data_IF_027740782673
#
_entry.id   IF_027740782673
#
_cell.length_a   1.000
_cell.length_b   1.000
_cell.length_c   1.000
_cell.angle_alpha   90.00
_cell.angle_beta   90.00
_cell.angle_gamma   90.00
#
_symmetry.space_group_name_H-M   'P 1'
#
loop_
_entity.id
_entity.type
_entity.pdbx_description
1 polymer ?
#
# COMPACT_ATOMS: atom_id res chain seq x y z
N UNK A 1 -8.34 -20.77 -4.91
CA UNK A 1 -8.21 -19.62 -5.80
C UNK A 1 -7.83 -18.51 -5.46
N UNK A 2 -7.89 -17.71 -3.86
CA UNK A 2 -7.89 -16.45 -3.86
C UNK A 2 -6.01 -16.81 -3.46
N UNK A 3 -6.03 -17.93 -2.65
CA UNK A 3 -4.54 -17.55 -2.11
C UNK A 3 -3.18 -17.53 -3.03
N UNK A 4 -3.55 -17.95 -4.51
CA UNK A 4 -2.82 -17.89 -5.61
C UNK A 4 -2.37 -16.51 -6.01
N UNK A 5 -3.85 -15.80 -6.18
CA UNK A 5 -3.94 -14.36 -6.24
C UNK A 5 -3.31 -13.13 -5.09
N UNK A 6 -3.86 -13.70 -3.72
CA UNK A 6 -3.34 -13.27 -2.80
C UNK A 6 -1.70 -12.68 -3.10
N UNK A 7 -1.03 -13.99 -3.01
CA UNK A 7 0.21 -14.20 -3.16
C UNK A 7 1.00 -13.42 -4.34
N UNK A 8 0.43 -13.89 -5.70
CA UNK A 8 0.49 -12.89 -6.89
C UNK A 8 0.45 -11.04 -6.59
N UNK A 9 -0.57 -10.89 -6.03
CA UNK A 9 -0.45 -9.35 -5.81
C UNK A 9 0.27 -8.75 -4.50
N UNK A 10 0.65 -9.58 -4.02
CA UNK A 10 1.76 -9.47 -2.36
C UNK A 10 3.08 -9.06 -3.67
N UNK A 11 3.29 -10.12 -4.51
CA UNK A 11 4.47 -10.19 -4.77
C UNK A 11 4.86 -8.51 -5.77
N UNK A 12 3.34 -8.48 -6.53
CA UNK A 12 3.55 -7.55 -7.07
C UNK A 12 3.56 -6.15 -6.63
N UNK A 13 2.62 -5.96 -5.70
CA UNK A 13 3.02 -4.97 -4.14
C UNK A 13 4.46 -4.74 -3.61
N UNK A 14 5.18 -5.65 -3.48
CA UNK A 14 6.89 -5.47 -3.29
C UNK A 14 7.34 -5.10 -4.71
N UNK A 15 7.06 -5.70 -5.47
CA UNK A 15 8.14 -4.92 -6.61
C UNK A 15 7.50 -3.45 -7.17
N UNK A 16 6.17 -2.80 -6.75
CA UNK A 16 5.94 -1.68 -7.28
C UNK A 16 6.25 -0.92 -6.39
N UNK A 17 6.23 -1.38 -4.96
CA UNK A 17 7.53 -0.69 -3.91
C UNK A 17 8.88 -0.54 -4.21
N UNK A 18 9.47 -1.16 -4.56
CA UNK A 18 10.69 -1.22 -5.22
C UNK A 18 10.76 -0.47 -6.17
N UNK A 19 10.05 -0.26 -7.15
CA UNK A 19 9.82 0.72 -8.35
C UNK A 19 9.79 2.01 -7.56
N UNK A 20 8.61 2.53 -7.28
CA UNK A 20 7.90 3.44 -6.69
C UNK A 20 9.52 4.09 -5.55
N UNK A 21 10.00 3.68 -4.79
CA UNK A 21 10.70 4.14 -4.32
C UNK A 21 12.44 3.67 -5.02
N UNK A 22 12.36 3.92 -6.00
CA UNK A 22 13.73 3.78 -6.93
C UNK A 22 14.66 3.04 -6.65
N UNK A 23 14.21 1.63 -6.58
CA UNK A 23 14.67 0.52 -5.73
C UNK A 23 16.07 0.77 -4.11
N UNK A 24 15.74 2.04 -3.48
CA UNK A 24 15.90 2.14 -1.92
C UNK A 24 15.01 1.47 -1.06
N UNK A 25 13.21 1.16 -1.30
CA UNK A 25 13.03 0.21 -0.58
C UNK A 25 13.13 -1.29 -0.36
N UNK A 26 14.65 -2.12 -0.13
CA UNK A 26 14.49 -3.61 -0.02
C UNK A 26 14.68 -3.72 1.17
N UNK A 27 13.06 -3.54 1.96
CA UNK A 27 12.52 -3.83 3.41
C UNK A 27 12.19 -5.65 3.03
N UNK A 28 11.60 -5.96 1.55
CA UNK A 28 11.36 -7.30 1.35
C UNK A 28 12.02 -7.87 0.45
N UNK A 29 12.31 -9.09 -0.09
CA UNK A 29 12.75 -9.76 -0.92
C UNK A 29 11.79 -10.67 -1.20
N UNK A 30 11.45 -11.24 -2.54
CA UNK A 30 10.47 -12.00 -2.92
C UNK A 30 11.40 -13.33 -3.47
N UNK A 31 11.51 -13.96 -2.48
CA UNK A 31 12.79 -15.59 -2.67
C UNK A 31 11.21 -16.57 -3.28
N UNK A 32 11.92 -16.58 -5.00
CA UNK A 32 11.10 -17.65 -5.96
C UNK A 32 10.96 -19.16 -5.07
N UNK A 33 12.48 -19.06 -4.63
CA UNK A 33 12.08 -20.60 -4.45
C UNK A 33 11.41 -21.35 -3.15
N UNK A 34 11.00 -20.01 -2.32
CA UNK A 34 9.98 -20.50 -1.15
C UNK A 34 8.85 -19.75 -1.17
N UNK A 35 8.89 -18.87 -2.36
CA UNK A 35 7.64 -18.31 -2.74
C UNK A 35 7.13 -17.44 -1.23
N UNK A 36 8.06 -17.04 -1.33
CA UNK A 36 8.00 -16.52 0.13
C UNK A 36 8.76 -15.08 0.18
N UNK A 37 8.01 -13.89 1.02
CA UNK A 37 8.71 -12.41 1.01
C UNK A 37 9.81 -12.73 1.84
N UNK A 38 10.66 -12.78 2.14
CA UNK A 38 12.33 -13.26 2.92
C UNK A 38 12.53 -11.29 2.96
N UNK A 39 13.31 -11.22 4.27
CA UNK A 39 13.35 -9.84 5.11
C UNK A 39 14.67 -9.47 4.61
N UNK A 40 15.03 -8.54 4.20
CA UNK A 40 16.61 -7.84 3.67
C UNK A 40 17.41 -7.72 5.03
N UNK A 41 18.79 -8.34 4.85
CA UNK A 41 19.29 -7.91 6.26
C UNK A 41 19.32 -6.80 6.07
N UNK A 42 19.54 -6.52 7.63
CA UNK A 42 19.08 -5.31 8.43
C UNK A 42 20.43 -4.42 8.30
N UNK A 43 21.34 -4.84 7.83
CA UNK A 43 22.56 -3.66 7.57
C UNK A 43 22.83 -3.72 6.33
N UNK A 44 22.04 -3.75 5.52
CA UNK A 44 22.01 -3.45 3.86
C UNK A 44 21.76 -1.41 4.12
N UNK A 45 22.83 -0.84 3.03
CA UNK A 45 22.34 0.41 2.83
C UNK A 45 21.12 1.01 2.47
N UNK A 46 20.71 -0.07 1.51
CA UNK A 46 19.71 0.23 0.87
C UNK A 46 18.35 0.63 2.38
N UNK A 47 18.41 -0.30 3.19
CA UNK A 47 17.54 -0.06 4.51
C UNK A 47 17.24 1.38 4.70
N UNK A 48 18.84 1.98 5.19
CA UNK A 48 18.85 2.87 5.98
C UNK A 48 18.91 4.17 4.39
N UNK A 49 19.24 4.07 3.33
CA UNK A 49 18.82 5.22 2.63
C UNK A 49 17.13 5.19 2.73
N UNK A 50 16.31 4.24 2.44
CA UNK A 50 14.77 3.79 2.34
C UNK A 50 14.35 4.87 3.62
N UNK A 51 14.97 4.71 5.03
CA UNK A 51 14.78 5.25 6.01
C UNK A 51 14.70 6.76 6.01
N UNK A 52 16.08 7.30 5.67
CA UNK A 52 16.59 8.38 5.46
C UNK A 52 15.60 9.26 4.17
N UNK A 53 15.26 8.54 3.32
CA UNK A 53 14.07 9.24 2.25
C UNK A 53 12.58 9.15 2.65
N UNK A 54 12.23 8.17 3.21
CA UNK A 54 11.11 8.86 4.23
C UNK A 54 11.05 9.72 5.58
N UNK A 55 11.90 9.64 5.79
CA UNK A 55 12.13 10.67 7.55
C UNK A 55 12.23 12.05 6.63
N UNK A 56 12.81 12.23 5.35
CA UNK A 56 12.93 13.66 4.48
C UNK A 56 11.86 14.05 4.37
N UNK A 57 10.64 13.34 3.27
CA UNK A 57 9.67 13.14 3.33
C UNK A 57 8.83 13.78 4.50
N UNK A 58 8.29 12.95 5.28
CA UNK A 58 8.04 13.44 6.54
C UNK A 58 8.33 14.72 6.80
N UNK A 59 9.97 14.85 6.97
CA UNK A 59 10.56 16.30 7.45
C UNK A 59 9.84 17.37 6.80
N UNK A 60 9.83 17.56 5.61
CA UNK A 60 9.30 18.22 4.45
C UNK A 60 7.71 18.27 4.45
N UNK A 61 7.05 17.26 4.65
CA UNK A 61 5.66 17.51 4.21
C UNK A 61 4.98 18.35 5.34
N UNK A 62 5.18 17.49 6.48
CA UNK A 62 4.72 17.75 8.15
C UNK A 62 4.81 19.39 7.93
N UNK A 63 5.95 20.40 7.81
CA UNK A 63 6.29 21.90 8.22
C UNK A 63 4.91 22.60 6.81
N UNK A 64 4.81 22.09 5.89
CA UNK A 64 4.02 22.59 4.97
C UNK A 64 2.44 22.17 5.20
N UNK A 65 2.05 20.81 5.89
CA UNK A 65 0.68 20.98 6.27
C UNK A 65 -0.02 21.49 7.48
N UNK A 66 1.54 21.47 8.35
CA UNK A 66 0.92 22.70 9.68
C UNK A 66 0.69 24.18 8.98
N UNK A 67 1.68 24.73 8.06
CA UNK A 67 1.77 25.90 7.53
C UNK A 67 0.11 26.28 6.88
N UNK A 68 -0.29 24.67 6.14
CA UNK A 68 -1.39 25.06 5.40
C UNK A 68 -2.87 25.00 6.75
N UNK A 69 -2.62 23.98 7.53
CA UNK A 69 -3.43 24.47 8.69
C UNK A 69 -3.92 25.57 9.28
N UNK A 70 -2.40 26.34 9.66
CA UNK A 70 -2.60 27.32 10.03
C UNK A 70 -3.05 28.48 9.49
N UNK A 71 -2.73 28.71 8.11
CA UNK A 71 -3.51 29.62 7.22
C UNK A 71 -4.66 29.71 7.33
N UNK A 72 -5.39 27.80 7.13
CA UNK A 72 -7.00 27.99 6.77
C UNK A 72 -7.13 28.20 8.28
N UNK A 73 -6.84 28.18 9.35
CA UNK A 73 -7.45 28.47 10.36
C UNK A 73 -7.35 29.93 10.64
N UNK A 74 -6.62 30.60 9.88
CA UNK A 74 -6.64 32.14 9.99
C UNK A 74 -7.14 33.08 9.11
N UNK A 75 -7.10 32.25 7.98
CA UNK A 75 -8.22 32.61 7.11
C UNK A 75 -9.41 33.14 7.35
N UNK A 76 -10.40 34.28 7.21
CA UNK A 76 -11.32 34.75 7.19
C UNK A 76 -12.65 34.18 6.80
N UNK A 77 -13.55 33.65 7.71
CA UNK A 77 -15.34 33.35 7.08
C UNK A 77 -15.64 34.12 5.65
N UNK A 78 -14.79 34.70 4.78
CA UNK A 78 -14.81 35.10 3.46
C UNK A 78 -14.94 33.87 2.78
N UNK A 79 -16.16 33.52 2.26
CA UNK A 79 -16.46 32.19 1.29
C UNK A 79 -15.88 32.04 0.32
N UNK A 80 -14.51 32.07 -0.30
CA UNK A 80 -13.66 31.71 -1.40
C UNK A 80 -13.76 30.01 -1.30
N UNK A 81 -14.71 29.66 -2.72
CA UNK A 81 -14.89 28.03 -2.50
C UNK A 81 -13.08 27.49 -3.34
N UNK A 82 -12.27 28.07 -3.05
CA UNK A 82 -10.40 27.83 -2.97
C UNK A 82 -10.24 27.54 -2.09
N UNK A 83 -10.43 27.94 -0.74
CA UNK A 83 -10.58 27.21 0.31
C UNK A 83 -10.84 26.21 1.14
N UNK A 84 -12.23 26.00 0.60
CA UNK A 84 -12.82 24.79 0.95
C UNK A 84 -12.44 24.01 0.01
N UNK A 85 -11.68 24.11 -1.13
CA UNK A 85 -10.84 22.90 -2.11
C UNK A 85 -9.18 22.54 -0.93
N UNK A 86 -8.48 23.42 -0.65
CA UNK A 86 -7.64 23.49 -0.08
C UNK A 86 -8.15 22.61 0.90
N UNK A 87 -8.93 22.37 1.91
CA UNK A 87 -9.07 22.22 3.20
C UNK A 87 -9.48 20.87 2.63
N UNK A 88 -10.36 20.28 1.21
CA UNK A 88 -10.68 18.89 1.67
C UNK A 88 -9.57 18.19 0.84
N UNK A 89 -8.31 18.94 0.46
CA UNK A 89 -7.37 18.29 -0.04
C UNK A 89 -6.23 17.91 0.75
N UNK A 90 -5.89 19.32 2.04
CA UNK A 90 -4.91 19.01 2.72
C UNK A 90 -5.16 18.06 3.94
N UNK A 91 -6.46 17.88 4.47
CA UNK A 91 -6.49 16.87 5.39
C UNK A 91 -6.99 15.72 5.36
N UNK A 92 -7.70 14.85 4.48
CA UNK A 92 -6.97 13.29 3.75
C UNK A 92 -5.33 13.38 3.88
N UNK A 93 -4.79 14.18 3.25
CA UNK A 93 -3.12 13.99 2.81
C UNK A 93 -2.36 14.11 4.31
N UNK A 94 -2.84 14.99 4.96
CA UNK A 94 -2.41 14.91 6.24
C UNK A 94 -2.63 13.72 7.49
N UNK A 95 -3.87 13.02 7.27
CA UNK A 95 -4.37 12.04 7.73
C UNK A 95 -3.54 10.43 7.16
N UNK A 96 -3.43 10.56 5.98
CA UNK A 96 -2.97 9.70 5.65
C UNK A 96 -1.29 9.64 6.15
N UNK A 97 -0.41 10.92 5.82
CA UNK A 97 1.11 10.86 6.27
C UNK A 97 1.29 10.54 8.07
N UNK A 98 0.14 11.03 8.96
CA UNK A 98 -0.03 10.54 10.03
C UNK A 98 -0.57 8.58 10.06
N UNK A 99 -1.28 8.19 9.33
CA UNK A 99 -1.34 7.07 9.36
C UNK A 99 0.06 5.65 8.94
N UNK A 100 0.63 6.64 8.33
CA UNK A 100 1.73 6.34 7.67
C UNK A 100 3.17 6.38 8.43
N UNK A 101 3.12 7.36 9.51
CA UNK A 101 4.40 7.68 10.11
C UNK A 101 4.14 6.11 11.24
N UNK A 102 3.28 5.60 12.06
CA UNK A 102 3.36 4.40 12.78
C UNK A 102 4.10 3.21 12.03
N UNK A 103 3.22 3.61 10.69
CA UNK A 103 3.57 2.28 9.73
C UNK A 103 4.91 2.41 9.35
N UNK A 104 5.58 3.09 8.90
CA UNK A 104 7.30 2.99 8.69
C UNK A 104 8.07 2.80 10.12
N UNK A 105 7.35 3.08 11.06
CA UNK A 105 8.19 3.50 12.41
C UNK A 105 8.11 1.84 12.21
N UNK A 106 7.00 0.95 12.55
CA UNK A 106 7.37 -0.79 12.66
C UNK A 106 8.28 -1.06 11.68
N UNK A 107 7.73 -0.54 10.36
CA UNK A 107 8.87 -1.35 9.24
C UNK A 107 10.21 -0.89 9.27
N UNK A 108 10.82 0.25 10.46
CA UNK A 108 11.72 0.37 10.68
C UNK A 108 12.23 -0.39 11.11
N UNK A 109 11.96 -0.94 12.41
CA UNK A 109 12.55 -1.39 13.71
C UNK A 109 12.36 -3.06 12.71
N UNK A 110 13.49 -4.01 13.65
CA UNK A 110 13.49 -5.14 13.04
C UNK A 110 12.58 -6.26 13.40
N UNK A 111 12.38 -6.16 15.13
CA UNK A 111 10.94 -6.54 15.25
C UNK A 111 9.62 -6.58 14.64
N UNK A 112 9.70 -5.16 14.09
CA UNK A 112 8.05 -5.32 13.33
C UNK A 112 8.30 -5.32 11.62
N UNK A 113 9.04 -5.90 11.22
CA UNK A 113 9.28 -6.19 9.95
C UNK A 113 9.29 -7.47 9.59
N UNK A 114 9.26 -8.24 11.07
CA UNK A 114 9.14 -9.92 11.47
C UNK A 114 7.95 -10.39 11.64
N UNK A 115 7.49 -8.90 12.61
CA UNK A 115 6.09 -9.30 12.68
C UNK A 115 4.98 -9.21 11.47
N UNK A 116 5.32 -8.21 10.81
CA UNK A 116 4.59 -7.76 9.58
C UNK A 116 4.63 -9.01 8.14
N UNK A 117 5.85 -9.68 8.07
CA UNK A 117 5.86 -11.31 7.85
C UNK A 117 4.88 -12.31 7.87
N UNK A 118 5.41 -12.41 9.60
CA UNK A 118 4.13 -13.10 10.09
C UNK A 118 2.76 -13.19 10.06
N UNK A 119 2.61 -11.77 10.38
CA UNK A 119 0.94 -11.60 10.22
C UNK A 119 0.89 -11.79 8.86
N UNK A 120 1.19 -11.53 7.55
CA UNK A 120 0.79 -11.71 6.08
C UNK A 120 0.90 -13.45 6.49
N UNK A 121 1.92 -14.35 6.95
CA UNK A 121 1.91 -15.49 6.62
C UNK A 121 0.61 -16.08 7.46
N UNK A 122 -0.01 -15.80 8.64
CA UNK A 122 -0.96 -15.88 9.49
C UNK A 122 -2.53 -15.54 8.36
N UNK A 123 -2.31 -14.23 7.93
CA UNK A 123 -3.61 -14.29 7.37
C UNK A 123 -3.66 -15.09 6.18
N UNK A 124 -2.28 -15.42 5.44
CA UNK A 124 -2.38 -16.67 4.53
C UNK A 124 -3.26 -17.53 4.74
N UNK A 125 -2.61 -18.37 6.24
CA UNK A 125 -3.15 -19.12 6.18
C UNK A 125 -4.94 -19.28 6.63
N UNK A 126 -5.13 -18.19 7.09
CA UNK A 126 -6.13 -18.31 7.56
C UNK A 126 -7.36 -18.06 6.54
N UNK A 127 -6.71 -17.29 5.00
CA UNK A 127 -7.65 -17.76 4.11
C UNK A 127 -7.47 -19.19 3.57
N UNK A 128 -6.57 -20.06 4.00
CA UNK A 128 -6.46 -21.31 3.34
C UNK A 128 -7.47 -21.74 4.28
N UNK A 129 -7.72 -21.73 6.18
CA UNK A 129 -8.51 -22.62 6.50
C UNK A 129 -10.10 -21.84 6.11
N UNK A 130 -10.31 -20.38 6.25
CA UNK A 130 -11.29 -20.29 5.52
C UNK A 130 -12.04 -20.77 4.42
N UNK A 131 -10.96 -20.82 3.38
CA UNK A 131 -11.74 -21.31 2.48
C UNK A 131 -11.83 -23.33 1.96
N UNK A 132 -11.06 -24.19 3.21
CA UNK A 132 -11.64 -25.39 3.82
C UNK A 132 -12.91 -25.12 4.45
N UNK A 133 -12.61 -24.35 5.67
CA UNK A 133 -14.59 -24.35 6.22
C UNK A 133 -15.42 -23.64 5.17
N UNK A 134 -15.28 -23.09 4.17
CA UNK A 134 -16.35 -22.79 3.25
C UNK A 134 -16.89 -24.12 2.42
N UNK A 135 -15.72 -24.98 1.73
CA UNK A 135 -15.80 -26.12 1.34
C UNK A 135 -17.04 -26.93 1.84
N UNK A 136 -16.58 -27.06 3.53
CA UNK A 136 -16.56 -28.24 4.20
C UNK A 136 -18.47 -28.08 4.48
N UNK A 137 -18.93 -26.56 4.97
CA UNK A 137 -20.33 -25.65 4.81
C UNK A 137 -21.00 -26.04 3.65
N UNK A 138 -20.63 -25.53 2.40
CA UNK A 138 -21.45 -25.64 1.23
C UNK A 138 -21.76 -26.93 1.16
N UNK A 139 -20.73 -27.90 1.36
CA UNK A 139 -21.57 -29.37 0.87
C UNK A 139 -23.29 -29.60 1.89
N UNK A 140 -23.38 -29.14 3.14
CA UNK A 140 -23.98 -29.38 4.36
C UNK A 140 -25.36 -28.21 4.04
N UNK A 141 -25.02 -27.55 3.34
CA UNK A 141 -26.88 -26.30 3.63
C UNK A 141 -26.92 -25.71 2.05
N UNK A 142 -27.91 -26.20 2.12
CA UNK A 142 -29.13 -25.13 0.84
C UNK A 142 -28.39 -24.15 0.35
N UNK A 143 -27.84 -24.11 -0.77
CA UNK A 143 -26.66 -23.05 -1.75
C UNK A 143 -27.21 -22.24 -1.88
N UNK A 144 -28.59 -21.81 -1.50
CA UNK A 144 -28.68 -20.09 -2.12
C UNK A 144 -27.89 -18.90 -1.19
N UNK A 145 -28.20 -18.84 -0.11
CA UNK A 145 -27.58 -18.21 1.55
C UNK A 145 -26.15 -18.12 1.17
N UNK A 146 -25.62 -19.29 1.05
CA UNK A 146 -24.62 -19.54 1.06
C UNK A 146 -23.00 -19.06 -0.59
N UNK A 147 -23.67 -19.28 -1.23
CA UNK A 147 -23.33 -18.76 -2.30
C UNK A 147 -23.53 -17.14 -3.00
N UNK A 148 -24.54 -17.04 -1.53
CA UNK A 148 -24.75 -15.05 -1.60
C UNK A 148 -23.66 -14.74 -1.41
N UNK A 149 -23.69 -15.03 0.03
CA UNK A 149 -22.25 -14.50 0.88
C UNK A 149 -20.69 -14.77 0.47
N UNK A 150 -20.90 -15.83 -0.42
CA UNK A 150 -19.26 -16.54 -1.05
C UNK A 150 -19.09 -15.05 -1.97
N UNK A 151 -20.52 -14.83 -3.12
CA UNK A 151 -19.81 -13.89 -3.90
C UNK A 151 -19.79 -12.78 -3.10
N UNK A 152 -20.23 -11.80 -2.37
CA UNK A 152 -20.26 -10.48 -1.48
C UNK A 152 -19.08 -10.62 -0.96
N UNK A 153 -18.36 -11.75 -0.29
CA UNK A 153 -17.10 -11.65 0.47
C UNK A 153 -15.90 -11.65 -0.70
N UNK A 154 -16.29 -12.51 -1.75
CA UNK A 154 -15.13 -12.72 -2.98
C UNK A 154 -15.58 -10.90 -3.61
N UNK A 155 -16.36 -10.58 -3.44
CA UNK A 155 -16.75 -9.22 -4.14
C UNK A 155 -15.79 -7.78 -3.80
N UNK A 156 -15.94 -7.54 -2.06
CA UNK A 156 -14.89 -7.20 -1.61
C UNK A 156 -13.61 -7.22 -1.81
N UNK A 157 -13.38 -8.64 -1.25
CA UNK A 157 -11.87 -8.88 -1.45
C UNK A 157 -10.94 -8.13 -2.58
N UNK A 158 -11.89 -8.95 -3.70
CA UNK A 158 -11.63 -8.63 -5.41
C UNK A 158 -11.31 -6.90 -5.76
N UNK A 159 -12.67 -5.87 -5.11
CA UNK A 159 -12.58 -4.86 -5.00
C UNK A 159 -11.54 -4.15 -4.38
N UNK A 160 -11.00 -4.78 -2.98
CA UNK A 160 -9.81 -4.26 -2.24
C UNK A 160 -8.71 -4.19 -3.18
N UNK A 161 -8.48 -5.44 -3.94
CA UNK A 161 -7.31 -6.01 -4.62
C UNK A 161 -6.71 -5.04 -6.03
N UNK A 162 -8.66 -4.88 -6.51
CA UNK A 162 -8.37 -4.14 -8.20
C UNK A 162 -8.19 -2.83 -7.80
N UNK A 163 -8.84 -2.06 -6.55
CA UNK A 163 -8.65 -0.74 -6.21
C UNK A 163 -6.65 -0.34 -5.39
N UNK A 164 -6.45 -1.65 -5.12
CA UNK A 164 -4.79 -1.41 -5.30
C UNK A 164 -3.77 -1.22 -6.91
N UNK A 165 -4.36 -2.16 -7.40
CA UNK A 165 -4.24 -2.47 -8.60
C UNK A 165 -4.37 -1.40 -9.75
N UNK A 166 -5.36 -0.88 -9.59
CA UNK A 166 -5.25 0.70 -10.51
C UNK A 166 -4.79 1.97 -10.18
N UNK A 167 -4.70 1.42 -8.45
CA UNK A 167 -3.71 2.94 -7.84
C UNK A 167 -2.00 2.45 -8.36
N UNK A 168 -1.52 1.21 -9.16
CA UNK A 168 -0.32 1.35 -9.20
C UNK A 168 -0.31 1.02 -11.24
N UNK A 169 -1.39 1.10 -11.65
CA UNK A 169 -1.03 0.81 -13.15
C UNK A 169 -1.34 2.84 -13.86
N UNK A 170 -2.12 3.84 -13.12
CA UNK A 170 -1.80 4.71 -13.94
C UNK A 170 -0.45 5.38 -13.98
N UNK A 171 0.73 4.77 -13.63
CA UNK A 171 1.89 5.08 -13.54
C UNK A 171 2.81 4.67 -15.10
N UNK A 172 2.07 3.90 -15.23
CA UNK A 172 2.64 3.29 -16.51
C UNK A 172 2.58 4.10 -18.06
N UNK A 173 1.65 4.99 -18.15
CA UNK A 173 1.17 5.98 -18.93
C UNK A 173 2.17 6.98 -19.11
N UNK A 174 2.51 7.83 -17.60
CA UNK A 174 3.10 8.86 -17.66
C UNK A 174 4.58 8.82 -17.97
N UNK A 175 5.22 7.76 -18.08
CA UNK A 175 6.33 7.89 -18.44
C UNK A 175 6.53 7.35 -19.76
N UNK A 176 5.84 7.38 -20.66
CA UNK A 176 5.81 7.46 -22.40
C UNK A 176 5.69 8.90 -23.12
N UNK A 177 5.37 10.01 -21.93
CA UNK A 177 5.50 11.08 -21.96
C UNK A 177 6.63 11.94 -22.10
N UNK A 178 7.72 11.41 -21.61
CA UNK A 178 9.03 12.39 -20.60
C UNK A 178 10.24 11.35 -21.67
N UNK A 179 10.25 10.62 -22.76
CA UNK A 179 11.68 10.04 -23.45
C UNK A 179 11.06 10.65 -25.15
N UNK A 180 11.29 11.67 -25.34
CA UNK A 180 11.18 12.25 -26.78
C UNK A 180 12.64 13.45 -26.39
N UNK A 181 13.82 12.44 -26.97
CA UNK A 181 14.88 14.13 -27.33
C UNK A 181 14.54 14.15 -28.91
N UNK A 182 14.50 15.48 -29.16
CA UNK A 182 14.76 16.34 -30.23
C UNK A 182 15.84 15.96 -30.40
N UNK A 183 16.43 15.17 -31.23
CA UNK A 183 17.41 16.27 -31.82
C UNK A 183 16.97 16.55 -33.24
N UNK A 184 17.47 17.93 -33.41
CA UNK A 184 17.74 18.75 -34.96
C UNK A 184 19.22 18.48 -35.23
N UNK A 185 19.15 18.42 -37.06
CA UNK A 185 20.23 18.38 -37.67
C UNK A 185 20.18 20.58 -37.52
#
# INVERSE_FOLDING_TARGET
MWHREGLHHLRRAIKVTHRSSLNTAYCFVWNEKQKRAQLVPQNSKNLRAFQFLYFSIIFILEPILLIRCYQLRHSSYNADDELVLKAYFTFPVALLVWMLIPLVFALASSTGRIKFVRHYEALSQLEVYLADLIVTVGRNHGGGRYNKAKSTISLYVTLLYHGLDDAGSKDEDFYLFVSAPKSVK
#
